data_IF_089493430929
#
_entry.id   IF_089493430929
#
_cell.length_a   1.000
_cell.length_b   1.000
_cell.length_c   1.000
_cell.angle_alpha   90.00
_cell.angle_beta   90.00
_cell.angle_gamma   90.00
#
_symmetry.space_group_name_H-M   'P 1'
#
loop_
_entity.id
_entity.type
_entity.pdbx_description
1 polymer ?
#
# COMPACT_ATOMS: atom_id res chain seq x y z
N UNK A 1 23.19 16.07 37.79
CA UNK A 1 23.70 16.13 36.00
C UNK A 1 23.77 17.65 35.43
N UNK A 2 25.53 17.95 35.48
CA UNK A 2 25.97 18.51 35.02
C UNK A 2 24.85 19.89 33.73
N UNK A 3 24.61 20.89 34.11
CA UNK A 3 24.14 21.80 32.89
C UNK A 3 24.34 21.77 31.30
N UNK A 4 25.85 20.91 30.91
CA UNK A 4 26.70 20.50 29.97
C UNK A 4 25.68 19.32 29.63
N UNK A 5 25.48 18.07 30.41
CA UNK A 5 25.20 16.86 30.60
C UNK A 5 23.76 17.16 29.95
N UNK A 6 23.14 17.99 30.30
CA UNK A 6 21.60 18.13 30.17
C UNK A 6 21.24 18.53 28.93
N UNK A 7 22.12 19.54 28.17
CA UNK A 7 22.13 20.16 27.18
C UNK A 7 22.23 18.97 26.03
N UNK A 8 23.29 18.50 26.11
CA UNK A 8 23.77 17.51 25.36
C UNK A 8 22.24 16.51 25.44
N UNK A 9 21.97 16.12 26.15
CA UNK A 9 20.63 15.21 26.10
C UNK A 9 19.65 15.58 25.58
N UNK A 10 19.31 17.01 25.70
CA UNK A 10 18.09 17.92 24.70
C UNK A 10 18.64 18.08 23.38
N UNK A 11 19.62 18.14 23.14
CA UNK A 11 20.85 17.57 21.53
C UNK A 11 19.82 16.84 20.59
N UNK A 12 20.18 15.88 21.77
CA UNK A 12 20.14 14.30 21.45
C UNK A 12 18.71 13.87 20.63
N UNK A 13 17.80 14.14 21.53
CA UNK A 13 16.30 14.35 21.77
C UNK A 13 15.70 14.78 20.35
N UNK A 14 16.06 15.39 20.39
CA UNK A 14 15.94 16.88 19.07
C UNK A 14 15.68 16.25 17.42
N UNK A 15 17.76 15.68 17.52
CA UNK A 15 17.86 14.80 16.44
C UNK A 15 17.04 13.53 16.11
N UNK A 16 16.88 13.36 16.99
CA UNK A 16 15.87 12.07 16.91
C UNK A 16 14.54 11.86 16.65
N UNK A 17 13.66 12.98 17.26
CA UNK A 17 12.67 13.69 16.77
C UNK A 17 12.62 14.08 14.79
N UNK A 18 13.39 15.11 14.73
CA UNK A 18 13.91 15.26 13.78
C UNK A 18 13.58 13.95 12.40
N UNK A 19 14.52 13.35 13.06
CA UNK A 19 14.28 11.83 12.03
C UNK A 19 13.39 10.92 11.79
N UNK A 20 12.49 10.88 12.43
CA UNK A 20 10.55 10.52 12.38
C UNK A 20 10.17 10.85 11.28
N UNK A 21 10.39 12.28 10.74
CA UNK A 21 9.78 13.12 9.76
C UNK A 21 9.55 12.51 8.29
N UNK A 22 10.75 11.66 8.02
CA UNK A 22 11.36 11.70 6.48
C UNK A 22 11.23 10.07 6.74
N UNK A 23 9.60 9.28 7.04
CA UNK A 23 9.67 8.31 6.31
C UNK A 23 8.64 8.24 5.48
N UNK A 24 9.61 8.52 4.03
CA UNK A 24 8.87 8.81 2.27
C UNK A 24 7.90 7.54 2.46
N UNK A 25 6.83 7.49 2.13
CA UNK A 25 6.02 6.15 2.02
C UNK A 25 5.95 6.09 0.71
N UNK A 26 7.23 5.01 0.45
CA UNK A 26 7.40 4.67 -0.76
C UNK A 26 6.61 3.63 -1.11
N UNK A 27 5.44 4.15 -1.11
CA UNK A 27 4.22 2.88 -1.25
C UNK A 27 4.27 3.30 -2.62
N UNK A 28 4.56 1.98 -3.63
CA UNK A 28 4.40 1.97 -5.33
C UNK A 28 2.95 2.19 -5.31
N UNK A 29 2.85 3.10 -6.75
CA UNK A 29 2.04 3.87 -7.21
C UNK A 29 0.88 2.46 -7.67
N UNK A 30 -0.26 2.35 -7.29
CA UNK A 30 -1.18 1.33 -7.38
C UNK A 30 -2.31 2.03 -8.77
N UNK A 31 -2.42 0.95 -9.68
CA UNK A 31 -3.63 1.37 -10.63
C UNK A 31 -4.56 0.29 -11.11
N UNK A 32 -5.53 0.55 -10.96
CA UNK A 32 -6.28 -0.48 -11.40
C UNK A 32 -6.92 -0.44 -12.76
N UNK A 33 -6.84 -1.86 -13.40
CA UNK A 33 -7.34 -2.38 -14.76
C UNK A 33 -8.30 -3.40 -14.77
N UNK A 34 -9.30 -3.52 -15.77
CA UNK A 34 -10.41 -4.22 -15.77
C UNK A 34 -9.68 -5.32 -16.14
N UNK A 35 -10.17 -6.85 -15.28
CA UNK A 35 -9.20 -8.46 -15.33
C UNK A 35 -9.38 -8.57 -16.82
N UNK A 36 -8.53 -9.36 -17.54
CA UNK A 36 -8.61 -9.31 -18.83
C UNK A 36 -8.88 -10.58 -19.28
N UNK A 37 -9.17 -11.86 -18.16
CA UNK A 37 -9.80 -13.28 -18.30
C UNK A 37 -10.50 -13.82 -17.71
N UNK A 38 -11.20 -13.00 -16.19
CA UNK A 38 -12.53 -12.76 -15.55
C UNK A 38 -13.83 -13.34 -16.38
N UNK A 39 -14.33 -14.51 -16.13
CA UNK A 39 -15.19 -14.48 -17.23
C UNK A 39 -16.71 -14.55 -15.79
N UNK A 40 -17.85 -13.61 -16.47
CA UNK A 40 -19.15 -13.63 -16.11
C UNK A 40 -18.93 -12.88 -14.57
N UNK A 41 -20.26 -12.17 -14.50
CA UNK A 41 -20.54 -11.42 -13.23
C UNK A 41 -19.81 -11.40 -11.84
N UNK A 42 -19.13 -10.29 -11.91
CA UNK A 42 -18.31 -10.68 -10.16
C UNK A 42 -19.25 -9.79 -9.00
N UNK A 43 -19.77 -10.85 -8.20
CA UNK A 43 -20.30 -11.12 -7.09
C UNK A 43 -19.51 -11.26 -5.93
N UNK A 44 -18.59 -12.03 -5.91
CA UNK A 44 -17.96 -12.46 -4.99
C UNK A 44 -16.24 -11.50 -5.27
N UNK A 45 -15.86 -10.66 -4.44
CA UNK A 45 -14.73 -9.93 -4.11
C UNK A 45 -13.70 -11.16 -3.71
N UNK A 46 -13.73 -12.20 -3.43
CA UNK A 46 -13.02 -13.01 -3.27
C UNK A 46 -12.23 -14.14 -3.93
N UNK A 47 -13.48 -14.25 -5.28
CA UNK A 47 -12.93 -14.53 -6.48
C UNK A 47 -12.50 -14.36 -7.39
N UNK A 48 -12.65 -12.60 -7.53
CA UNK A 48 -12.29 -12.06 -8.34
C UNK A 48 -10.69 -11.44 -7.90
N UNK A 49 -10.18 -11.47 -6.59
CA UNK A 49 -8.72 -11.57 -5.94
C UNK A 49 -8.33 -12.75 -6.13
N UNK A 50 -8.78 -13.94 -5.66
CA UNK A 50 -7.84 -15.02 -5.88
C UNK A 50 -7.31 -15.03 -7.67
N UNK A 51 -8.18 -14.86 -8.54
CA UNK A 51 -8.20 -15.09 -10.22
C UNK A 51 -7.12 -13.72 -10.46
N UNK A 52 -6.92 -12.47 -10.08
CA UNK A 52 -6.00 -11.37 -10.46
C UNK A 52 -5.00 -11.97 -9.92
N UNK A 53 -4.54 -12.52 -8.77
CA UNK A 53 -3.28 -12.99 -8.05
C UNK A 53 -2.65 -13.93 -8.59
N UNK A 54 -3.89 -15.30 -8.87
CA UNK A 54 -3.53 -16.48 -9.46
C UNK A 54 -2.78 -16.56 -11.41
N UNK A 55 -4.27 -15.71 -11.97
CA UNK A 55 -4.07 -15.84 -13.17
C UNK A 55 -3.53 -14.75 -14.11
N UNK A 56 -3.98 -13.52 -13.66
CA UNK A 56 -2.83 -12.56 -14.03
C UNK A 56 -1.73 -11.77 -13.53
N UNK A 57 -1.37 -12.43 -12.46
CA UNK A 57 -0.10 -12.20 -11.80
C UNK A 57 -0.32 -10.73 -10.94
N UNK A 58 -1.00 -9.99 -10.98
CA UNK A 58 -1.31 -9.03 -10.39
C UNK A 58 -1.67 -8.58 -8.48
N UNK A 59 -1.86 -7.61 -8.17
CA UNK A 59 -1.30 -7.36 -6.62
C UNK A 59 -3.06 -8.04 -6.21
N UNK A 60 -4.21 -7.64 -6.32
CA UNK A 60 -5.06 -7.91 -5.75
C UNK A 60 -6.59 -7.62 -6.25
N UNK A 61 -7.45 -8.34 -6.60
CA UNK A 61 -8.97 -7.91 -7.34
C UNK A 61 -10.10 -7.29 -6.13
N UNK A 62 -10.80 -6.77 -7.06
CA UNK A 62 -12.49 -6.52 -6.34
C UNK A 62 -13.81 -6.77 -7.68
N UNK A 63 -14.79 -6.80 -6.89
CA UNK A 63 -15.77 -6.51 -7.86
C UNK A 63 -16.08 -5.04 -7.61
N UNK A 64 -16.39 -4.12 -8.16
CA UNK A 64 -17.29 -3.12 -8.50
C UNK A 64 -18.46 -3.28 -9.25
N UNK A 65 -19.54 -1.35 -9.02
CA UNK A 65 -20.72 -1.80 -9.13
C UNK A 65 -21.03 -2.20 -10.56
N UNK A 66 -19.81 -2.00 -11.78
CA UNK A 66 -20.22 -2.70 -12.91
C UNK A 66 -20.63 -4.10 -12.82
N UNK A 67 -20.45 -4.97 -11.91
CA UNK A 67 -20.42 -6.22 -11.61
C UNK A 67 -19.32 -6.88 -12.79
N UNK A 68 -18.47 -6.36 -12.55
CA UNK A 68 -16.93 -6.52 -13.45
C UNK A 68 -15.63 -6.96 -12.18
N UNK A 69 -14.66 -7.79 -12.55
CA UNK A 69 -13.68 -7.71 -11.82
C UNK A 69 -12.76 -7.06 -12.58
N UNK A 70 -12.31 -5.95 -11.74
CA UNK A 70 -11.07 -5.13 -11.71
C UNK A 70 -9.63 -5.46 -10.51
N UNK A 71 -8.84 -5.49 -11.43
CA UNK A 71 -7.90 -5.89 -10.73
C UNK A 71 -6.72 -5.15 -10.42
N UNK A 72 -5.43 -4.87 -9.36
CA UNK A 72 -4.91 -3.74 -9.20
C UNK A 72 -3.12 -4.11 -9.23
N UNK A 73 -2.27 -3.15 -10.44
CA UNK A 73 -1.40 -3.49 -10.27
C UNK A 73 -0.43 -2.34 -10.09
N UNK A 74 0.80 -2.75 -9.40
CA UNK A 74 1.91 -1.67 -9.99
C UNK A 74 2.03 -0.94 -11.09
N UNK A 75 2.33 0.29 -10.90
CA UNK A 75 2.27 1.47 -11.79
C UNK A 75 3.05 2.86 -10.97
#
# INVERSE_FOLDING_TARGET
MDKKSLAGLCFLFLVLFVAQEVVVQTEAKTCENLADTFRGPCFATANCDDHCKNKEHLLRGRCRDDYRCWCTKNC
#
